data_IF_801264441656
#
_entry.id   IF_801264441656
#
_cell.length_a   1.000
_cell.length_b   1.000
_cell.length_c   1.000
_cell.angle_alpha   90.00
_cell.angle_beta   90.00
_cell.angle_gamma   90.00
#
_symmetry.space_group_name_H-M   'P 1'
#
loop_
_entity.id
_entity.type
_entity.pdbx_description
1 polymer ?
#
# COMPACT_ATOMS: atom_id res chain seq x y z
N UNK A 1 -21.56 19.64 -11.09
CA UNK A 1 -21.55 20.47 -9.29
C UNK A 1 -23.14 19.45 -8.97
N UNK A 2 -23.38 18.65 -8.19
CA UNK A 2 -24.41 17.91 -7.24
C UNK A 2 -23.89 17.42 -6.42
N UNK A 3 -23.86 18.10 -5.45
CA UNK A 3 -23.05 17.86 -3.79
C UNK A 3 -24.73 16.36 -3.24
N UNK A 4 -24.23 15.26 -3.76
CA UNK A 4 -24.64 14.76 -2.91
C UNK A 4 -24.67 14.74 -1.30
N UNK A 5 -25.51 15.69 -0.73
CA UNK A 5 -25.63 15.81 0.77
C UNK A 5 -26.63 14.53 1.54
N UNK A 6 -25.96 13.18 1.19
CA UNK A 6 -26.61 12.29 2.06
C UNK A 6 -26.26 12.84 3.87
N UNK A 7 -27.02 12.97 4.15
CA UNK A 7 -27.57 13.01 5.89
C UNK A 7 -26.95 11.63 6.59
N UNK A 8 -25.18 11.46 6.35
CA UNK A 8 -25.11 9.49 7.21
C UNK A 8 -26.33 9.56 8.50
N UNK A 9 -26.67 8.56 8.10
CA UNK A 9 -27.66 7.53 8.85
C UNK A 9 -26.43 7.15 10.26
N UNK A 10 -27.24 7.51 11.70
CA UNK A 10 -26.41 6.92 12.46
C UNK A 10 -26.01 5.23 12.41
N UNK A 11 -26.39 4.57 11.34
CA UNK A 11 -25.87 3.29 11.36
C UNK A 11 -24.14 3.51 10.50
N UNK A 12 -24.02 4.39 10.23
CA UNK A 12 -22.78 4.50 9.54
C UNK A 12 -21.68 5.38 9.74
N UNK A 13 -22.15 5.53 11.14
CA UNK A 13 -20.98 6.30 12.25
C UNK A 13 -20.54 5.12 12.94
N UNK A 14 -18.72 6.02 12.82
CA UNK A 14 -17.61 4.72 14.18
C UNK A 14 -18.67 4.72 15.23
N UNK A 15 -18.45 3.77 15.75
CA UNK A 15 -18.57 3.22 16.78
C UNK A 15 -17.38 4.39 18.42
N UNK A 16 -18.17 4.34 19.18
CA UNK A 16 -17.14 4.95 20.27
C UNK A 16 -15.90 4.64 20.92
N UNK A 17 -15.74 3.21 20.48
CA UNK A 17 -14.55 2.96 20.68
C UNK A 17 -13.68 2.24 19.57
N UNK A 18 -14.10 3.05 18.10
CA UNK A 18 -13.52 3.07 17.03
C UNK A 18 -12.16 3.21 17.00
N UNK A 19 -11.55 4.36 17.28
CA UNK A 19 -10.11 4.51 17.71
C UNK A 19 -9.45 3.43 18.41
N UNK A 20 -9.72 3.32 19.67
CA UNK A 20 -8.67 1.96 20.51
C UNK A 20 -8.99 0.97 19.31
N UNK A 21 -10.19 0.24 18.93
CA UNK A 21 -10.14 -1.08 18.05
C UNK A 21 -9.24 -0.79 16.90
N UNK A 22 -9.43 0.62 15.97
CA UNK A 22 -8.11 0.35 15.11
C UNK A 22 -6.64 0.83 15.59
N UNK A 23 -6.68 1.42 16.53
CA UNK A 23 -5.25 1.35 17.37
C UNK A 23 -4.80 -0.20 17.58
N UNK A 24 -5.50 -0.54 18.31
CA UNK A 24 -5.27 -2.43 18.51
C UNK A 24 -4.66 -2.75 17.54
N UNK A 25 -5.63 -3.11 16.46
CA UNK A 25 -5.51 -3.44 15.22
C UNK A 25 -4.00 -3.23 14.70
N UNK A 26 -3.36 -2.57 14.06
CA UNK A 26 -3.20 -1.39 13.83
C UNK A 26 -1.68 -2.26 14.33
N UNK A 27 -1.61 -1.95 16.00
CA UNK A 27 -0.60 -2.40 16.79
C UNK A 27 -0.22 -4.28 16.22
N UNK A 28 -1.39 -4.68 16.51
CA UNK A 28 -1.23 -6.06 16.29
C UNK A 28 -0.81 -6.59 14.98
N UNK A 29 -1.30 -5.96 13.92
CA UNK A 29 -0.85 -6.22 12.88
C UNK A 29 0.94 -5.97 12.55
N UNK A 30 1.33 -4.79 13.12
CA UNK A 30 2.87 -4.13 13.30
C UNK A 30 3.13 -5.61 13.81
N UNK A 31 2.58 -6.97 14.74
CA UNK A 31 3.49 -7.45 15.57
C UNK A 31 3.06 -8.56 14.57
N UNK A 32 2.42 -9.02 14.50
CA UNK A 32 1.79 -10.20 13.22
C UNK A 32 3.46 -10.00 12.09
N UNK A 33 3.31 -9.24 11.46
CA UNK A 33 4.29 -9.19 10.33
C UNK A 33 5.51 -8.94 10.80
N UNK A 34 5.92 -8.61 11.63
CA UNK A 34 7.50 -8.26 12.23
C UNK A 34 7.64 -9.68 12.68
N UNK A 35 6.80 -10.77 13.18
CA UNK A 35 7.07 -12.13 13.67
C UNK A 35 7.16 -12.60 12.27
N UNK A 36 6.23 -12.79 11.19
CA UNK A 36 6.20 -13.37 10.42
C UNK A 36 7.41 -12.92 9.54
N UNK A 37 8.19 -11.72 9.69
CA UNK A 37 8.93 -11.79 8.62
C UNK A 37 10.31 -12.08 9.08
N UNK A 38 10.41 -11.91 10.09
CA UNK A 38 11.49 -12.72 11.25
C UNK A 38 11.66 -13.83 11.20
N UNK A 39 10.75 -14.83 10.98
CA UNK A 39 10.60 -16.04 10.97
C UNK A 39 10.84 -16.80 9.64
N UNK A 40 10.72 -16.01 8.71
CA UNK A 40 11.58 -16.14 7.14
C UNK A 40 12.71 -15.84 6.53
N UNK A 41 13.41 -14.72 7.73
CA UNK A 41 14.31 -14.04 7.22
C UNK A 41 15.49 -15.21 8.10
N UNK A 42 15.64 -15.82 9.15
CA UNK A 42 15.58 -16.46 10.34
C UNK A 42 17.40 -16.02 10.61
N UNK A 43 17.97 -14.84 10.51
CA UNK A 43 19.03 -14.23 10.68
C UNK A 43 19.28 -12.40 11.76
N UNK A 44 18.26 -11.76 11.02
CA UNK A 44 18.18 -10.24 11.30
C UNK A 44 17.00 -10.18 12.01
N UNK A 45 16.89 -8.97 13.55
CA UNK A 45 15.73 -9.02 14.08
C UNK A 45 15.04 -7.43 13.77
N UNK A 46 13.54 -6.74 13.56
CA UNK A 46 13.43 -5.50 13.92
C UNK A 46 13.91 -5.16 15.01
N UNK A 47 14.50 -3.88 14.97
CA UNK A 47 14.67 -2.75 16.28
C UNK A 47 13.54 -1.81 15.94
N UNK A 48 12.88 -2.01 17.33
CA UNK A 48 11.87 -0.89 17.31
C UNK A 48 12.17 0.63 18.02
N UNK A 49 12.36 2.16 17.59
CA UNK A 49 12.54 3.41 17.72
C UNK A 49 10.27 3.80 18.35
N UNK A 50 10.44 3.59 19.70
CA UNK A 50 9.05 4.50 19.31
C UNK A 50 9.20 5.63 19.53
N UNK A 51 8.42 6.67 19.55
CA UNK A 51 7.88 8.20 19.51
C UNK A 51 7.19 8.50 19.73
N UNK A 52 7.19 9.73 19.48
CA UNK A 52 5.76 10.99 20.44
C UNK A 52 5.95 11.99 19.78
N UNK A 53 4.81 12.77 19.19
CA UNK A 53 4.68 13.96 18.92
C UNK A 53 4.23 15.14 19.74
N UNK A 54 4.98 16.36 20.04
CA UNK A 54 4.46 17.48 21.19
C UNK A 54 2.66 17.77 20.84
N UNK A 55 2.18 17.92 19.53
CA UNK A 55 0.90 17.83 18.99
C UNK A 55 -0.08 17.40 19.64
N UNK A 56 0.23 15.58 19.88
CA UNK A 56 -0.27 14.38 20.18
C UNK A 56 -0.28 13.17 19.34
N UNK A 57 0.01 12.14 20.23
CA UNK A 57 -0.05 11.27 19.52
C UNK A 57 1.58 10.66 19.02
N UNK A 58 2.01 9.60 18.16
CA UNK A 58 2.91 9.00 18.16
C UNK A 58 2.82 8.20 17.45
N UNK A 59 4.59 6.61 17.33
CA UNK A 59 4.28 5.81 16.52
C UNK A 59 5.63 4.80 17.11
N UNK A 60 5.45 3.46 16.47
CA UNK A 60 6.29 2.25 16.84
C UNK A 60 7.31 2.34 15.26
N UNK A 61 8.36 2.44 14.84
CA UNK A 61 9.29 2.60 13.89
C UNK A 61 9.86 1.40 14.03
N UNK A 62 9.94 0.15 13.45
CA UNK A 62 10.38 -1.19 13.51
C UNK A 62 11.00 -1.49 12.31
N UNK A 63 12.66 -1.49 12.30
CA UNK A 63 13.25 -1.72 10.97
C UNK A 63 14.41 -2.65 11.49
N UNK A 64 14.46 -3.67 9.85
CA UNK A 64 15.09 -4.58 10.13
C UNK A 64 16.59 -4.51 8.98
N UNK A 65 17.26 -4.72 9.20
CA UNK A 65 18.57 -4.26 8.30
C UNK A 65 19.67 -5.45 8.23
N UNK A 66 20.69 -5.60 6.94
CA UNK A 66 21.27 -6.55 6.44
C UNK A 66 21.38 -8.56 6.97
N UNK A 67 19.96 -8.32 6.57
CA UNK A 67 19.07 -10.11 6.89
C UNK A 67 19.44 -10.82 5.90
N UNK A 68 19.27 -12.46 5.94
CA UNK A 68 19.69 -13.30 5.24
C UNK A 68 18.46 -13.20 3.86
N UNK A 69 17.12 -12.58 4.18
CA UNK A 69 16.22 -12.64 3.17
C UNK A 69 16.30 -10.85 2.79
N UNK A 70 15.67 -10.66 3.84
CA UNK A 70 15.59 -8.46 3.62
C UNK A 70 17.11 -7.84 4.08
N UNK A 71 17.09 -7.27 2.93
CA UNK A 71 18.67 -6.45 2.92
C UNK A 71 18.27 -5.06 3.90
N UNK A 72 16.98 -4.35 3.47
CA UNK A 72 15.71 -3.44 4.65
C UNK A 72 14.80 -3.60 4.23
N UNK A 73 14.17 -3.84 5.53
CA UNK A 73 12.71 -4.09 5.90
C UNK A 73 12.34 -2.95 6.74
N UNK A 74 10.81 -2.12 6.81
CA UNK A 74 10.71 -1.68 8.07
C UNK A 74 8.92 -1.64 7.99
N UNK A 75 8.83 -1.48 8.63
CA UNK A 75 7.10 -1.88 9.14
C UNK A 75 6.55 -0.99 10.36
N UNK A 76 5.85 0.42 9.76
CA UNK A 76 5.58 1.43 10.82
C UNK A 76 4.64 1.65 10.94
N UNK A 77 4.37 1.94 12.59
CA UNK A 77 2.92 2.01 13.03
C UNK A 77 3.01 3.28 13.21
N UNK A 78 2.13 4.53 12.80
CA UNK A 78 1.78 5.49 13.63
C UNK A 78 0.06 5.65 13.88
N UNK A 79 0.06 6.67 15.55
CA UNK A 79 -1.11 7.13 15.68
C UNK A 79 -1.10 8.20 16.12
N UNK A 80 -2.00 9.95 15.25
CA UNK A 80 -1.55 10.82 15.60
C UNK A 80 -3.03 11.69 15.55
N UNK A 81 -2.86 12.42 16.75
CA UNK A 81 -4.15 13.43 17.00
C UNK A 81 -4.21 14.63 17.12
N UNK A 82 -5.38 15.57 16.58
CA UNK A 82 -4.98 17.45 16.87
C UNK A 82 -6.03 18.20 16.99
N UNK A 83 -6.36 19.29 17.10
CA UNK A 83 -6.83 20.09 17.12
C UNK A 83 -7.81 20.74 15.92
N UNK A 84 -6.63 20.73 14.77
CA UNK A 84 -6.62 21.66 13.16
C UNK A 84 -6.59 20.57 12.33
N UNK A 85 -7.64 20.49 11.49
CA UNK A 85 -7.25 19.20 10.14
C UNK A 85 -5.97 20.31 9.57
N UNK A 86 -5.36 19.05 9.06
CA UNK A 86 -4.18 19.57 7.79
C UNK A 86 -4.76 19.81 6.64
N UNK A 87 -4.59 21.35 6.10
CA UNK A 87 -4.83 21.96 4.82
C UNK A 87 -5.39 21.20 4.01
N UNK A 88 -4.85 20.15 3.85
CA UNK A 88 -4.95 18.96 2.18
C UNK A 88 -6.54 18.35 2.57
N UNK A 89 -6.86 18.16 3.59
CA UNK A 89 -8.19 17.59 4.13
C UNK A 89 -9.20 18.29 4.49
N UNK A 90 -8.91 20.18 5.28
CA UNK A 90 -9.91 20.64 5.82
C UNK A 90 -10.46 21.39 3.82
N UNK A 91 -9.83 21.32 3.26
CA UNK A 91 -10.07 21.67 1.73
C UNK A 91 -10.82 20.44 1.27
N UNK A 92 -10.75 19.38 1.33
CA UNK A 92 -11.39 18.34 0.65
C UNK A 92 -12.30 17.70 1.53
N UNK A 93 -12.72 18.24 2.71
CA UNK A 93 -13.50 17.97 3.43
C UNK A 93 -14.32 18.68 4.67
N UNK A 94 -14.63 20.43 4.08
CA UNK A 94 -15.15 21.29 5.05
C UNK A 94 -16.19 21.04 5.76
N UNK A 95 -16.60 19.89 6.04
CA UNK A 95 -17.73 19.44 6.90
C UNK A 95 -16.79 18.85 8.31
N UNK A 96 -15.82 18.45 8.20
CA UNK A 96 -14.48 18.14 8.84
C UNK A 96 -14.79 19.63 9.72
N UNK A 97 -14.48 20.72 9.61
CA UNK A 97 -14.14 21.79 10.60
C UNK A 97 -14.61 21.79 11.71
N UNK A 98 -13.51 22.14 12.23
CA UNK A 98 -14.02 22.34 13.88
C UNK A 98 -14.05 21.02 14.82
N UNK A 99 -13.78 20.02 14.08
CA UNK A 99 -13.78 18.43 14.61
C UNK A 99 -12.02 18.40 14.91
N UNK A 100 -12.04 18.05 16.69
CA UNK A 100 -10.40 17.59 16.38
C UNK A 100 -10.31 16.19 15.71
N UNK A 101 -9.53 15.80 14.94
CA UNK A 101 -9.22 14.37 14.24
C UNK A 101 -8.29 13.61 14.58
N UNK A 102 -8.23 12.28 14.37
CA UNK A 102 -7.50 10.96 14.60
C UNK A 102 -7.47 10.68 13.35
N UNK A 103 -5.93 10.14 13.73
CA UNK A 103 -5.54 9.08 12.09
C UNK A 103 -4.46 8.10 12.73
N UNK A 104 -4.56 7.25 12.29
CA UNK A 104 -4.10 5.94 12.56
C UNK A 104 -3.58 5.26 11.65
N UNK A 105 -2.70 4.30 11.37
CA UNK A 105 -2.47 2.86 10.49
C UNK A 105 -0.56 2.57 10.69
N UNK A 106 -0.51 1.64 9.61
CA UNK A 106 0.25 0.63 9.28
C UNK A 106 1.40 0.61 8.00
N UNK A 107 1.88 0.88 7.88
CA UNK A 107 2.87 1.20 6.68
C UNK A 107 4.09 0.53 6.76
N UNK A 108 4.47 -0.62 5.49
CA UNK A 108 5.84 -1.29 5.49
C UNK A 108 6.21 -1.12 4.10
N UNK A 109 7.48 -1.28 4.12
CA UNK A 109 8.12 -1.82 2.81
C UNK A 109 9.22 -2.43 3.07
N UNK A 110 9.39 -3.62 2.05
CA UNK A 110 10.37 -4.71 2.28
C UNK A 110 11.45 -4.62 1.07
N UNK A 111 12.31 -4.56 1.14
CA UNK A 111 13.47 -5.10 0.22
C UNK A 111 14.41 -5.67 0.38
N UNK A 112 14.17 -7.10 -0.48
CA UNK A 112 14.90 -8.25 -0.39
C UNK A 112 16.42 -7.84 -0.81
N UNK A 113 16.93 -9.17 -0.49
CA UNK A 113 18.90 -8.90 -1.07
C UNK A 113 18.81 -9.72 -2.35
N UNK A 114 18.13 -10.92 -2.13
CA UNK A 114 17.82 -11.60 -3.76
C UNK A 114 16.86 -11.37 -4.80
N UNK A 115 17.42 -10.83 -5.87
CA UNK A 115 16.81 -10.27 -7.17
C UNK A 115 15.15 -10.80 -7.48
N UNK A 116 15.68 -11.91 -7.08
CA UNK A 116 14.13 -13.20 -7.57
C UNK A 116 13.24 -12.84 -6.50
N UNK A 117 13.07 -12.25 -5.57
CA UNK A 117 11.94 -12.16 -4.32
C UNK A 117 11.64 -10.51 -4.78
N UNK A 118 10.38 -10.00 -4.92
CA UNK A 118 10.25 -8.56 -5.14
C UNK A 118 10.04 -7.73 -3.90
N UNK A 119 10.10 -6.75 -4.20
CA UNK A 119 9.90 -5.53 -3.12
C UNK A 119 8.26 -5.83 -3.07
N UNK A 120 7.75 -5.25 -1.29
CA UNK A 120 6.61 -5.29 -1.59
C UNK A 120 6.33 -4.28 -0.43
N UNK A 121 5.26 -3.42 -1.23
CA UNK A 121 4.60 -2.71 -0.11
C UNK A 121 3.13 -3.04 0.59
N UNK A 122 2.87 -2.44 1.50
CA UNK A 122 1.65 -2.43 2.36
C UNK A 122 1.51 -1.02 2.91
N UNK A 123 0.03 -0.59 2.91
CA UNK A 123 -0.48 0.61 3.91
C UNK A 123 -2.24 0.00 4.27
N UNK A 124 -2.23 0.58 5.37
CA UNK A 124 -3.97 0.29 6.12
C UNK A 124 -3.71 1.48 7.05
N UNK A 125 -4.83 2.18 6.73
CA UNK A 125 -5.10 3.29 7.33
C UNK A 125 -6.38 3.80 7.82
N UNK A 126 -7.13 4.73 8.60
CA UNK A 126 -7.58 5.28 9.21
C UNK A 126 -8.12 6.43 9.82
N UNK A 127 -9.02 7.31 9.39
CA UNK A 127 -9.01 8.38 9.47
C UNK A 127 -10.24 8.69 10.45
N UNK A 128 -10.55 10.05 11.26
CA UNK A 128 -11.81 10.75 11.96
C UNK A 128 -11.95 11.52 12.31
N UNK A 129 -12.49 12.59 11.66
CA UNK A 129 -13.14 13.89 12.25
C UNK A 129 -14.61 14.02 12.57
N UNK A 130 -15.36 14.24 13.58
CA UNK A 130 -16.36 14.67 13.83
C UNK A 130 -17.11 13.45 13.07
N UNK A 131 -17.94 13.78 12.20
CA UNK A 131 -18.96 12.92 11.37
C UNK A 131 -18.63 11.77 9.72
N UNK A 132 -17.21 13.14 9.86
CA UNK A 132 -16.19 12.36 8.53
C UNK A 132 -15.15 11.31 8.81
N UNK A 133 -15.25 10.11 8.20
CA UNK A 133 -14.13 9.42 8.55
C UNK A 133 -14.22 8.14 7.28
N UNK A 134 -13.26 7.66 7.00
CA UNK A 134 -13.05 6.58 6.06
C UNK A 134 -11.91 5.78 6.58
N UNK A 135 -11.66 4.44 5.71
CA UNK A 135 -10.26 3.52 5.54
C UNK A 135 -9.78 3.62 4.38
N UNK A 136 -8.07 3.33 4.49
CA UNK A 136 -7.64 4.07 3.04
C UNK A 136 -6.03 2.71 3.28
N UNK A 137 -5.94 2.36 1.77
CA UNK A 137 -4.65 1.97 2.19
C UNK A 137 -4.59 0.27 0.90
N UNK A 138 -3.97 -0.78 0.73
CA UNK A 138 -3.96 -1.42 -0.53
C UNK A 138 -2.32 -2.53 0.06
N UNK A 139 -2.11 -3.16 -0.78
CA UNK A 139 -0.45 -3.66 -0.81
C UNK A 139 -0.34 -4.28 -2.17
N UNK A 140 1.02 -3.68 -2.91
CA UNK A 140 1.22 -4.05 -3.93
C UNK A 140 2.71 -4.75 -4.56
N UNK A 141 3.10 -5.55 -5.47
CA UNK A 141 4.50 -5.94 -5.11
C UNK A 141 4.93 -5.47 -6.61
N UNK A 142 6.24 -5.47 -6.23
CA UNK A 142 7.20 -4.73 -7.19
C UNK A 142 8.84 -5.60 -7.27
N UNK A 143 8.20 -6.86 -8.44
CA UNK A 143 9.12 -7.59 -9.05
C UNK A 143 10.92 -7.22 -9.47
N UNK A 144 11.81 -7.70 -9.53
CA UNK A 144 12.95 -7.47 -10.67
C UNK A 144 13.04 -8.55 -11.65
N UNK A 145 12.88 -9.99 -11.34
CA UNK A 145 12.36 -10.91 -11.92
C UNK A 145 11.39 -11.65 -11.93
N UNK A 146 10.52 -11.31 -12.37
CA UNK A 146 9.14 -11.73 -12.49
C UNK A 146 8.85 -12.86 -12.73
N UNK A 147 7.79 -13.65 -12.28
CA UNK A 147 7.23 -15.09 -12.39
C UNK A 147 5.85 -14.93 -12.57
N UNK A 148 4.94 -15.34 -13.81
CA UNK A 148 3.83 -15.32 -13.72
C UNK A 148 2.55 -15.84 -12.55
N UNK A 149 3.31 -17.15 -11.51
CA UNK A 149 2.81 -17.38 -11.06
C UNK A 149 2.59 -16.99 -9.83
N UNK A 150 4.13 -16.02 -9.07
CA UNK A 150 3.65 -15.27 -8.12
C UNK A 150 3.11 -14.13 -8.30
N UNK A 151 3.24 -13.49 -9.47
CA UNK A 151 2.11 -12.70 -9.55
C UNK A 151 0.20 -13.01 -9.44
N UNK A 152 0.48 -14.31 -10.40
CA UNK A 152 -1.02 -14.70 -9.94
C UNK A 152 -1.12 -15.21 -8.94
N UNK A 153 -0.38 -15.62 -8.06
CA UNK A 153 -0.71 -15.89 -6.22
C UNK A 153 -1.10 -14.85 -5.68
N UNK A 154 -0.13 -13.78 -5.35
CA UNK A 154 -0.74 -12.60 -5.02
C UNK A 154 -2.04 -12.02 -5.20
N UNK A 155 -2.27 -11.90 -6.43
CA UNK A 155 -3.40 -11.17 -6.69
C UNK A 155 -4.80 -12.40 -6.20
N UNK A 156 -4.71 -13.81 -6.74
CA UNK A 156 -5.36 -14.37 -6.59
C UNK A 156 -5.69 -14.50 -4.84
N UNK A 157 -5.10 -14.14 -3.56
CA UNK A 157 -4.99 -14.21 -2.56
C UNK A 157 -5.74 -12.56 -1.93
N UNK A 158 -5.26 -11.56 -2.43
CA UNK A 158 -5.89 -10.30 -2.38
C UNK A 158 -7.75 -10.51 -2.79
N UNK A 159 -7.66 -11.18 -4.11
CA UNK A 159 -8.68 -10.75 -4.77
C UNK A 159 -9.62 -12.16 -3.53
N UNK A 160 -9.36 -12.90 -3.32
CA UNK A 160 -10.12 -13.82 -2.27
C UNK A 160 -10.44 -13.17 -1.37
N UNK A 161 -9.77 -12.55 -0.85
CA UNK A 161 -10.57 -11.80 0.20
C UNK A 161 -11.36 -10.52 -0.06
N UNK A 162 -11.01 -9.67 -1.33
CA UNK A 162 -12.17 -9.08 -1.77
C UNK A 162 -13.07 -9.59 -1.66
N UNK A 163 -13.49 -10.56 -2.43
CA UNK A 163 -14.62 -11.22 -2.50
C UNK A 163 -14.97 -11.67 -1.24
N UNK A 164 -14.88 -11.51 -0.34
CA UNK A 164 -15.33 -12.33 1.02
C UNK A 164 -16.23 -11.14 1.35
N UNK A 165 -16.05 -10.12 1.16
CA UNK A 165 -16.27 -8.23 1.54
C UNK A 165 -17.10 -7.93 0.58
N UNK A 166 -17.28 -7.65 -1.04
CA UNK A 166 -17.60 -7.15 -2.07
C UNK A 166 -17.37 -7.82 -3.30
N UNK A 167 -17.52 -8.20 -4.11
CA UNK A 167 -17.09 -9.08 -5.62
C UNK A 167 -16.76 -7.75 -6.32
N UNK A 168 -17.32 -6.28 -6.47
CA UNK A 168 -16.64 -5.23 -6.94
C UNK A 168 -15.25 -4.56 -6.26
N UNK A 169 -14.93 -5.27 -5.11
CA UNK A 169 -13.59 -4.56 -4.21
C UNK A 169 -12.40 -4.76 -5.41
N UNK A 170 -12.05 -6.08 -5.83
CA UNK A 170 -10.59 -6.32 -6.36
C UNK A 170 -10.74 -5.73 -8.12
N UNK A 171 -12.05 -6.25 -8.66
CA UNK A 171 -12.05 -5.10 -9.92
C UNK A 171 -11.85 -3.69 -10.14
N UNK A 172 -12.26 -2.78 -9.03
CA UNK A 172 -12.09 -1.60 -8.72
C UNK A 172 -10.86 -1.41 -8.51
N UNK A 173 -10.46 -1.75 -6.83
CA UNK A 173 -9.10 -1.23 -5.93
C UNK A 173 -7.65 -1.93 -7.06
N UNK A 174 -7.77 -3.04 -7.93
CA UNK A 174 -6.86 -3.57 -8.81
C UNK A 174 -6.85 -2.69 -10.10
N UNK A 175 -7.84 -2.10 -10.35
CA UNK A 175 -7.17 -1.04 -11.64
C UNK A 175 -6.97 0.50 -10.91
N UNK A 176 -7.52 0.95 -9.59
CA UNK A 176 -6.90 1.89 -9.03
C UNK A 176 -5.48 1.98 -8.38
N UNK A 177 -5.23 0.54 -8.34
CA UNK A 177 -3.95 0.35 -8.19
C UNK A 177 -2.62 0.57 -9.43
N UNK A 178 -3.09 -0.12 -10.34
CA UNK A 178 -2.54 0.02 -11.54
C UNK A 178 -2.46 1.52 -12.06
N UNK A 179 -2.78 2.30 -11.72
CA UNK A 179 -3.20 3.80 -12.09
C UNK A 179 -2.71 4.40 -11.22
N UNK A 180 -2.46 4.18 -9.60
CA UNK A 180 -1.93 5.35 -8.52
C UNK A 180 -0.49 4.88 -8.90
N UNK A 181 -0.03 3.74 -8.96
CA UNK A 181 1.52 3.36 -9.17
C UNK A 181 2.11 3.27 -10.51
N UNK A 182 1.67 4.65 -11.15
CA UNK A 182 2.52 4.88 -12.54
C UNK A 182 3.58 5.83 -12.45
N UNK A 183 5.04 5.29 -12.65
CA UNK A 183 5.70 6.66 -13.17
C UNK A 183 5.31 7.31 -14.51
N UNK A 184 4.62 8.56 -14.93
CA UNK A 184 4.04 9.56 -15.59
C UNK A 184 5.41 9.57 -16.48
N UNK A 185 6.51 10.15 -16.29
CA UNK A 185 7.74 10.47 -17.12
C UNK A 185 8.58 9.22 -17.70
N UNK A 186 8.17 8.31 -17.13
CA UNK A 186 8.72 6.71 -17.88
C UNK A 186 7.92 5.59 -18.80
N UNK A 187 6.67 6.17 -18.50
CA UNK A 187 5.29 5.62 -19.12
C UNK A 187 5.83 4.22 -18.48
N UNK A 188 5.74 4.18 -17.19
CA UNK A 188 5.88 2.33 -16.73
C UNK A 188 5.03 2.87 -15.02
N UNK A 189 4.90 0.92 -15.29
CA UNK A 189 4.00 1.01 -13.78
C UNK A 189 5.26 1.24 -12.80
N UNK A 190 4.98 1.53 -11.68
CA UNK A 190 6.25 0.74 -10.62
C UNK A 190 6.18 -0.41 -10.59
N UNK A 191 5.15 -1.55 -10.11
CA UNK A 191 5.44 -2.67 -10.16
C UNK A 191 3.84 -3.29 -11.07
N UNK A 192 3.89 -4.57 -10.82
CA UNK A 192 2.66 -5.32 -11.19
C UNK A 192 1.76 -5.41 -10.46
N UNK A 193 1.59 -4.16 -9.32
CA UNK A 193 -0.07 -4.00 -8.83
C UNK A 193 -0.01 -5.06 -7.71
N UNK A 194 -1.37 -4.69 -7.62
CA UNK A 194 -2.50 -5.33 -6.13
C UNK A 194 -3.66 -4.54 -5.96
N UNK A 195 -3.52 -4.25 -4.68
CA UNK A 195 -4.87 -3.27 -4.44
C UNK A 195 -4.14 -2.22 -4.07
N UNK A 196 -5.42 -0.82 -4.27
CA UNK A 196 -5.25 0.35 -3.70
C UNK A 196 -6.93 0.59 -3.79
N UNK A 197 -6.78 1.53 -2.44
CA UNK A 197 -8.14 2.02 -2.08
C UNK A 197 -7.64 3.25 -1.20
N UNK A 198 -8.85 4.11 -1.61
CA UNK A 198 -8.80 5.28 -0.43
C UNK A 198 -9.86 6.19 -0.49
N UNK A 199 -10.57 7.10 0.76
CA UNK A 199 -11.78 7.59 1.40
C UNK A 199 -13.09 6.10 1.42
N UNK A 200 -12.43 4.95 1.43
CA UNK A 200 -13.66 4.15 2.09
C UNK A 200 -14.61 4.56 3.03
N UNK A 201 -15.70 4.85 3.12
CA UNK A 201 -16.86 5.27 4.04
C UNK A 201 -17.92 4.29 4.34
N UNK A 202 -17.97 3.33 3.00
CA UNK A 202 -19.02 2.32 3.00
C UNK A 202 -19.97 2.64 2.02
N UNK A 203 -20.15 4.20 1.16
CA UNK A 203 -20.74 4.47 0.98
C UNK A 203 -19.97 4.27 -0.77
N UNK A 204 -21.25 3.98 -1.57
CA UNK A 204 -20.68 4.74 -3.38
C UNK A 204 -20.25 5.83 -4.17
N UNK A 205 -19.36 6.17 -4.94
CA UNK A 205 -18.68 5.01 -5.84
C UNK A 205 -17.97 4.43 -4.83
N UNK A 206 -17.28 3.41 -5.06
CA UNK A 206 -16.28 2.68 -4.90
C UNK A 206 -14.74 3.26 -4.74
N UNK A 207 -14.62 3.74 -6.39
CA UNK A 207 -13.43 4.64 -6.54
C UNK A 207 -13.69 6.03 -6.24
N UNK A 208 -12.60 6.67 -5.24
CA UNK A 208 -12.38 8.23 -4.96
C UNK A 208 -11.55 9.04 -5.68
N UNK A 209 -11.04 8.50 -6.29
CA UNK A 209 -9.62 9.01 -6.75
C UNK A 209 -10.39 10.64 -7.47
N UNK A 210 -8.51 11.30 -8.01
CA UNK A 210 -9.30 12.54 -8.39
C UNK A 210 -9.71 12.22 -9.80
N UNK A 211 -8.99 11.77 -10.59
CA UNK A 211 -9.11 11.61 -11.71
C UNK A 211 -10.53 10.62 -12.66
N UNK A 212 -11.43 11.66 -12.74
CA UNK A 212 -13.04 11.19 -13.14
C UNK A 212 -12.76 10.18 -14.07
N UNK A 213 -11.83 10.49 -15.38
CA UNK A 213 -11.84 9.81 -16.66
C UNK A 213 -11.29 8.60 -16.22
N UNK A 214 -10.39 8.26 -15.26
CA UNK A 214 -9.44 6.91 -15.06
C UNK A 214 -10.61 5.76 -15.34
N UNK A 215 -9.91 4.19 -15.70
CA UNK A 215 -10.37 3.16 -16.01
C UNK A 215 -11.09 2.62 -14.45
N UNK A 216 -10.82 2.66 -13.05
CA UNK A 216 -11.09 2.73 -12.52
C UNK A 216 -12.61 3.33 -11.86
N UNK A 217 -12.39 4.56 -11.97
CA UNK A 217 -13.49 5.94 -11.86
C UNK A 217 -14.62 5.04 -12.74
N UNK A 218 -14.04 5.18 -13.95
CA UNK A 218 -15.64 4.50 -14.75
C UNK A 218 -15.75 3.39 -14.97
N UNK A 219 -15.01 2.49 -14.58
CA UNK A 219 -15.75 1.07 -14.13
C UNK A 219 -16.89 1.16 -13.16
N UNK A 220 -16.17 2.16 -12.07
CA UNK A 220 -16.79 1.99 -10.54
C UNK A 220 -18.19 2.89 -10.58
N UNK A 221 -18.52 4.35 -11.57
CA UNK A 221 -19.72 4.68 -12.17
C UNK A 221 -20.98 4.01 -12.93
N UNK A 222 -20.48 2.76 -13.26
CA UNK A 222 -21.12 1.80 -14.22
C UNK A 222 -22.04 1.14 -12.84
N UNK A 223 -21.41 0.79 -11.78
CA UNK A 223 -21.93 -0.40 -11.09
C UNK A 223 -23.04 0.01 -10.79
N UNK A 224 -24.46 -0.58 -10.48
CA UNK A 224 -25.36 -0.82 -10.27
C UNK A 224 -25.47 -0.17 -8.73
N UNK A 225 -26.47 0.49 -8.22
CA UNK A 225 -25.92 1.30 -6.64
C UNK A 225 -26.50 0.22 -5.73
N UNK A 226 -24.86 0.09 -4.97
CA UNK A 226 -24.58 -1.24 -4.15
C UNK A 226 -25.52 -0.93 -2.34
N UNK A 227 -25.66 -1.77 -1.51
CA UNK A 227 -26.41 -1.74 -0.34
C UNK A 227 -25.03 -1.12 0.65
N UNK A 228 -25.37 0.47 1.04
CA UNK A 228 -24.52 0.81 1.90
C UNK A 228 -24.01 0.02 3.06
N UNK A 229 -22.61 0.08 3.39
CA UNK A 229 -21.73 -0.73 4.31
C UNK A 229 -21.66 -0.11 5.50
N UNK A 230 -22.11 -0.32 6.74
CA UNK A 230 -21.36 0.27 7.93
C UNK A 230 -19.92 0.47 7.87
N UNK A 231 -19.71 0.94 9.17
CA UNK A 231 -18.07 0.63 9.61
C UNK A 231 -17.58 -0.50 9.80
N UNK A 232 -18.14 -1.43 10.44
CA UNK A 232 -17.83 -2.52 10.51
C UNK A 232 -17.54 -3.43 10.05
N UNK A 233 -18.38 -3.28 8.71
CA UNK A 233 -18.33 -4.05 7.39
C UNK A 233 -16.61 -3.55 6.96
N UNK A 234 -16.61 -1.77 6.40
CA UNK A 234 -15.37 -2.03 6.57
C UNK A 234 -14.13 -2.24 7.24
N UNK A 235 -14.42 -2.16 8.45
CA UNK A 235 -13.12 -2.30 9.28
C UNK A 235 -12.87 -4.06 9.29
N UNK A 236 -14.12 -4.72 9.13
CA UNK A 236 -13.92 -6.31 8.99
C UNK A 236 -13.15 -6.37 7.78
N UNK A 237 -13.21 -5.52 6.99
CA UNK A 237 -12.33 -6.04 5.39
C UNK A 237 -10.85 -5.19 5.47
N UNK A 238 -10.80 -4.53 6.38
CA UNK A 238 -9.24 -3.51 6.72
C UNK A 238 -8.43 -5.01 7.83
N UNK A 239 -9.13 -5.96 8.11
CA UNK A 239 -8.43 -6.56 9.20
C UNK A 239 -8.08 -7.91 8.27
N UNK A 240 -8.87 -8.49 7.43
CA UNK A 240 -8.28 -9.44 6.34
C UNK A 240 -7.65 -9.15 5.15
N UNK A 241 -7.89 -7.47 4.84
CA UNK A 241 -6.53 -7.47 3.99
C UNK A 241 -5.02 -7.43 4.49
N UNK A 242 -5.18 -6.69 5.90
CA UNK A 242 -4.19 -6.60 6.38
C UNK A 242 -3.69 -8.54 6.87
N UNK A 243 -4.30 -8.78 7.19
CA UNK A 243 -4.06 -10.28 7.90
C UNK A 243 -3.52 -11.31 6.36
N UNK A 244 -3.98 -11.19 5.11
CA UNK A 244 -3.63 -11.23 3.84
C UNK A 244 -2.37 -11.27 3.12
N UNK A 245 -1.41 -10.62 3.79
CA UNK A 245 0.33 -9.94 3.69
C UNK A 245 0.92 -11.10 3.77
N UNK A 246 1.02 -11.70 4.64
CA UNK A 246 1.45 -13.10 4.96
C UNK A 246 1.27 -13.98 4.09
N UNK A 247 0.29 -14.63 4.18
CA UNK A 247 -0.17 -15.72 2.96
C UNK A 247 -0.15 -14.88 1.55
N UNK A 248 0.17 -13.84 0.74
CA UNK A 248 0.59 -13.33 0.02
C UNK A 248 2.09 -13.25 -0.51
N UNK A 249 3.06 -12.94 0.71
CA UNK A 249 4.21 -12.90 0.13
C UNK A 249 5.20 -14.11 0.46
N UNK A 250 4.83 -14.33 1.70
CA UNK A 250 5.59 -15.33 2.47
C UNK A 250 5.86 -16.96 1.34
N UNK A 251 5.01 -16.91 0.67
CA UNK A 251 5.22 -18.41 0.08
C UNK A 251 5.91 -17.77 -1.34
N UNK A 252 6.17 -16.61 -2.17
CA UNK A 252 6.79 -16.09 -2.61
C UNK A 252 8.40 -16.19 -2.30
N UNK A 253 8.38 -15.42 -1.05
CA UNK A 253 9.86 -15.46 -0.60
C UNK A 253 10.57 -16.59 -0.43
N UNK A 254 9.91 -17.52 0.12
CA UNK A 254 9.94 -18.87 0.19
C UNK A 254 10.40 -19.95 -0.41
N UNK A 255 9.91 -19.70 -1.96
CA UNK A 255 10.12 -20.57 -3.29
C UNK A 255 11.14 -19.74 -4.00
N UNK A 256 11.64 -18.45 -4.16
CA UNK A 256 12.86 -17.71 -4.56
C UNK A 256 13.88 -17.64 -3.85
N UNK A 257 13.95 -17.74 -2.11
CA UNK A 257 15.08 -17.26 -1.51
C UNK A 257 16.54 -18.31 -1.73
N UNK A 258 16.24 -19.46 -2.96
CA UNK A 258 16.97 -20.15 -3.61
C UNK A 258 17.80 -20.08 -4.36
N UNK A 259 17.20 -19.01 -4.75
CA UNK A 259 17.48 -18.57 -6.22
C UNK A 259 19.05 -18.13 -6.49
N UNK A 260 19.83 -18.94 -6.91
CA UNK A 260 21.02 -18.12 -7.16
C UNK A 260 21.05 -17.32 -8.42
N UNK A 261 21.95 -16.30 -7.96
CA UNK A 261 21.82 -14.43 -8.90
C UNK A 261 23.72 -14.30 -8.70
N UNK A 262 23.67 -13.66 -9.78
CA UNK A 262 24.89 -12.74 -10.03
C UNK A 262 25.30 -11.54 -10.12
N UNK A 263 26.06 -11.01 -10.12
CA UNK A 263 26.18 -9.49 -10.36
C UNK A 263 24.97 -8.57 -11.67
N UNK A 264 25.04 -9.53 -12.59
CA UNK A 264 23.91 -8.86 -13.58
C UNK A 264 22.25 -8.78 -12.88
N UNK A 265 22.33 -9.64 -12.24
CA UNK A 265 20.60 -9.66 -11.57
C UNK A 265 20.64 -8.74 -10.76
N UNK A 266 21.82 -8.85 -9.51
CA UNK A 266 21.81 -7.47 -8.52
C UNK A 266 22.13 -6.32 -9.29
N UNK A 267 22.73 -5.85 -10.83
CA UNK A 267 22.89 -4.54 -10.97
C UNK A 267 21.82 -4.05 -11.84
N UNK A 268 20.96 -5.02 -12.43
CA UNK A 268 19.77 -4.70 -12.47
C UNK A 268 18.35 -4.21 -11.52
N UNK A 269 18.47 -5.40 -10.53
CA UNK A 269 17.73 -5.23 -9.05
C UNK A 269 17.90 -3.40 -8.78
N UNK A 270 19.22 -3.10 -8.83
CA UNK A 270 19.51 -1.68 -8.17
C UNK A 270 19.38 -0.86 -9.03
N UNK A 271 18.94 -1.06 -10.19
CA UNK A 271 18.61 -0.16 -11.69
C UNK A 271 17.14 0.37 -11.14
N UNK A 272 16.39 -1.12 -11.13
CA UNK A 272 14.63 -0.87 -11.10
C UNK A 272 14.92 0.00 -9.41
N UNK A 273 15.67 -0.57 -8.58
CA UNK A 273 15.40 0.30 -7.37
C UNK A 273 15.30 1.76 -7.73
N UNK A 274 16.06 2.32 -8.78
CA UNK A 274 16.08 3.94 -8.87
C UNK A 274 14.54 4.11 -8.99
N UNK A 275 14.11 3.41 -9.78
CA UNK A 275 12.32 3.79 -10.62
C UNK A 275 11.35 3.76 -8.96
N UNK A 276 11.78 2.54 -7.90
CA UNK A 276 11.35 2.73 -6.80
C UNK A 276 11.32 3.90 -6.27
N UNK A 277 12.45 4.56 -6.15
CA UNK A 277 13.07 6.19 -5.25
C UNK A 277 12.12 7.09 -6.15
N UNK A 278 12.22 7.14 -7.54
CA UNK A 278 11.54 7.95 -8.49
C UNK A 278 10.34 8.11 -8.24
N UNK A 279 9.85 7.23 -7.84
CA UNK A 279 8.21 7.33 -7.73
C UNK A 279 8.10 7.49 -6.09
N UNK A 280 8.56 7.17 -4.83
CA UNK A 280 8.15 8.03 -4.04
C UNK A 280 8.74 9.42 -4.00
N UNK A 281 9.75 9.57 -4.32
CA UNK A 281 10.19 11.14 -4.56
C UNK A 281 9.27 12.42 -5.15
N UNK A 282 8.82 11.08 -6.19
CA UNK A 282 8.25 12.64 -7.22
C UNK A 282 6.39 12.17 -7.43
N UNK A 283 5.93 11.34 -7.23
CA UNK A 283 4.35 11.23 -7.44
C UNK A 283 3.64 10.35 -5.87
N UNK A 284 4.62 9.75 -4.97
CA UNK A 284 3.66 9.34 -4.08
C UNK A 284 3.09 10.58 -3.37
N UNK A 285 1.78 10.40 -3.05
CA UNK A 285 1.26 11.81 -2.22
C UNK A 285 1.76 11.61 -0.76
N UNK A 286 1.70 10.19 -0.34
CA UNK A 286 2.21 9.95 1.62
C UNK A 286 3.25 10.74 1.43
N UNK A 287 4.29 10.37 0.86
CA UNK A 287 5.54 10.57 1.18
C UNK A 287 5.77 12.04 1.03
N UNK A 288 5.47 12.88 0.06
CA UNK A 288 4.99 14.55 -0.48
C UNK A 288 4.43 15.47 0.56
N UNK A 289 3.12 14.63 1.21
CA UNK A 289 2.42 15.28 2.32
C UNK A 289 3.28 15.16 3.49
N UNK A 290 3.63 14.07 3.76
CA UNK A 290 4.68 14.14 5.21
C UNK A 290 5.97 14.98 5.25
N UNK A 291 7.16 14.91 4.12
CA UNK A 291 8.21 15.54 3.77
C UNK A 291 7.69 17.17 4.05
N UNK A 292 6.51 17.79 3.41
CA UNK A 292 5.92 19.16 3.42
C UNK A 292 5.53 19.35 5.11
N UNK A 293 5.03 18.62 5.84
CA UNK A 293 4.55 18.96 7.16
C UNK A 293 5.50 18.95 8.17
N UNK A 294 6.75 18.33 7.64
CA UNK A 294 7.63 18.33 8.71
C UNK A 294 6.66 16.86 9.90
N UNK A 295 6.70 15.91 9.29
CA UNK A 295 6.18 14.37 9.86
C UNK A 295 8.22 14.30 9.98
N UNK A 296 7.92 12.90 10.65
CA UNK A 296 9.39 12.12 10.90
C UNK A 296 9.81 11.78 9.62
N UNK A 297 10.77 12.20 9.39
CA UNK A 297 11.41 12.67 7.82
C UNK A 297 12.00 10.96 7.76
N UNK A 298 12.94 10.36 9.14
CA UNK A 298 13.36 8.63 9.16
C UNK A 298 12.19 7.59 8.92
N UNK A 299 11.07 7.92 9.20
CA UNK A 299 9.81 7.07 9.19
C UNK A 299 9.61 7.31 8.21
N UNK A 300 9.07 8.50 7.27
CA UNK A 300 8.57 8.18 5.99
C UNK A 300 9.52 7.76 4.79
N UNK A 301 11.50 8.29 4.67
CA UNK A 301 12.28 7.45 3.66
C UNK A 301 12.91 6.11 4.33
N UNK A 302 11.95 5.28 4.71
CA UNK A 302 11.77 4.21 5.40
C UNK A 302 11.73 3.17 4.54
N UNK A 303 10.31 3.51 3.29
CA UNK A 303 10.10 3.67 2.00
C UNK A 303 11.00 3.38 1.29
N UNK A 304 12.70 4.02 1.14
CA UNK A 304 13.41 3.89 0.11
C UNK A 304 14.62 3.12 0.47
N UNK A 305 15.14 2.60 -1.01
CA UNK A 305 16.23 1.11 -0.82
C UNK A 305 17.28 1.25 0.14
N UNK A 306 17.99 0.45 0.41
CA UNK A 306 19.42 1.02 0.82
C UNK A 306 20.39 1.65 -0.23
N UNK A 307 20.29 0.49 -1.16
CA UNK A 307 20.95 0.92 -2.87
C UNK A 307 20.37 0.86 -3.73
N UNK A 308 20.64 1.94 -4.93
CA UNK A 308 19.95 2.26 -6.11
C UNK A 308 21.17 2.36 -6.48
N UNK A 309 20.98 2.26 -8.44
CA UNK A 309 21.64 2.72 -8.94
C UNK A 309 20.97 3.74 -10.55
N UNK A 310 21.50 4.18 -11.19
CA UNK A 310 21.16 4.93 -12.61
C UNK A 310 22.17 4.80 -13.75
N UNK A 311 21.48 4.68 -14.43
CA UNK A 311 22.36 4.47 -15.92
C UNK A 311 21.58 5.97 -16.72
N UNK A 312 22.49 6.49 -17.59
CA UNK A 312 21.90 7.07 -18.71
C UNK A 312 21.73 6.25 -20.31
N UNK A 313 19.84 6.20 -20.43
CA UNK A 313 20.27 5.67 -21.43
C UNK A 313 20.00 3.94 -21.11
N UNK A 314 19.87 3.41 -20.17
CA UNK A 314 19.83 2.03 -19.88
C UNK A 314 18.64 1.39 -20.96
N UNK A 315 18.63 0.08 -21.31
CA UNK A 315 17.49 -0.53 -22.14
C UNK A 315 18.32 -1.75 -21.96
N UNK A 316 17.13 -3.18 -21.65
CA UNK A 316 17.36 -4.47 -21.20
C UNK A 316 17.68 -4.56 -22.57
N UNK A 317 18.63 -6.02 -22.90
CA UNK A 317 18.59 -6.32 -23.97
C UNK A 317 17.66 -7.44 -24.53
N UNK A 318 17.03 -7.52 -25.70
CA UNK A 318 15.93 -7.96 -26.06
C UNK A 318 15.78 -9.92 -25.96
N UNK A 319 14.56 -10.23 -25.74
CA UNK A 319 14.44 -11.52 -24.93
C UNK A 319 15.23 -11.92 -23.94
N UNK A 320 15.43 -10.85 -22.57
CA UNK A 320 15.99 -11.26 -21.25
C UNK A 320 14.97 -11.68 -20.56
N UNK A 321 15.41 -12.39 -19.22
CA UNK A 321 13.92 -11.39 -18.66
C UNK A 321 14.36 -10.21 -17.94
N UNK A 322 14.89 -9.48 -18.11
CA UNK A 322 15.03 -7.83 -17.70
C UNK A 322 13.84 -7.04 -18.92
N UNK A 323 14.16 -7.91 -20.20
CA UNK A 323 12.94 -7.09 -20.94
C UNK A 323 11.72 -7.35 -20.92
N UNK A 324 11.65 -8.60 -20.83
CA UNK A 324 10.13 -9.08 -20.11
C UNK A 324 9.76 -8.91 -19.44
N UNK A 325 9.91 -8.22 -18.11
CA UNK A 325 10.05 -7.17 -17.03
C UNK A 325 8.94 -6.13 -17.61
N UNK A 326 9.92 -5.08 -18.54
CA UNK A 326 9.00 -3.89 -19.01
C UNK A 326 8.16 -4.63 -20.32
N UNK A 327 8.27 -5.40 -21.11
CA UNK A 327 7.29 -5.81 -22.07
C UNK A 327 5.87 -6.68 -21.57
N UNK A 328 5.79 -7.25 -20.37
CA UNK A 328 4.68 -8.02 -19.88
C UNK A 328 4.01 -7.45 -18.44
N UNK A 329 5.47 -7.25 -17.74
CA UNK A 329 4.90 -7.58 -16.11
C UNK A 329 4.67 -5.95 -15.84
N UNK A 330 5.51 -4.40 -16.51
CA UNK A 330 5.19 -3.42 -15.96
C UNK A 330 3.76 -2.68 -16.92
N UNK A 331 3.13 -4.18 -17.62
CA UNK A 331 1.37 -3.50 -17.86
C UNK A 331 0.44 -3.48 -17.37
N UNK A 332 -0.26 -3.09 -17.22
CA UNK A 332 -1.75 -3.92 -16.67
C UNK A 332 -2.37 -4.76 -16.79
N UNK A 333 -2.05 -6.52 -16.53
CA UNK A 333 -2.32 -7.47 -16.62
C UNK A 333 -3.78 -8.30 -15.62
N UNK A 334 -4.62 -9.06 -16.72
CA UNK A 334 -5.40 -9.43 -15.35
C UNK A 334 -4.23 -10.84 -15.03
N UNK A 335 -3.93 -11.03 -13.90
CA UNK A 335 -3.17 -11.83 -13.04
C UNK A 335 -3.82 -12.80 -12.70
N UNK A 336 -5.06 -13.03 -12.16
CA UNK A 336 -5.84 -13.60 -11.72
C UNK A 336 -6.05 -14.44 -12.97
N UNK A 337 -6.79 -13.95 -13.90
CA UNK A 337 -7.15 -15.15 -14.85
C UNK A 337 -5.80 -15.34 -16.06
N UNK A 338 -4.63 -15.25 -15.73
CA UNK A 338 -3.93 -14.88 -16.95
C UNK A 338 -3.61 -16.43 -16.93
N UNK A 339 -3.48 -16.78 -18.60
CA UNK A 339 -3.06 -17.56 -19.40
C UNK A 339 -1.86 -18.01 -19.95
N UNK A 340 -0.74 -16.58 -19.96
CA UNK A 340 -0.66 -16.75 -20.58
C UNK A 340 1.30 -17.24 -20.18
#
# INVERSE_FOLDING_TARGET
>A
MTAFTTTPTLANLPASDSRSRVSEFMKSLQDEICRGLEEVDGQAKFIEDSWQRPEGGGGRSRVLREGAIFEQAGVNFSEVWGKELPPSIAKQRPEAAGHQFYATGTSMVLHPRNPYIPTVHLNYRYFEAGPVWWFGGGADLTPYYAFEEDASHFHRTFKQVCDQHHPEYYPVFKRWCDEYFYLNHRQEARGIGGIFFDYQDGLDPLYRGPFAESDAAIYSEKLSPQQPRNWEEIFSFINDCGRAFLPAYVPIVQKRRSTEYGDRERQFQLYRRGRYVEFNLVYDRGTIFGLQTNGRTESILMSLPPLVRWEYCYQPAPNTPEAKLYDVFLKPQDWVNWQG
#
